data_IF_533712389292
#
_entry.id   IF_533712389292
#
_cell.length_a   1.000
_cell.length_b   1.000
_cell.length_c   1.000
_cell.angle_alpha   90.00
_cell.angle_beta   90.00
_cell.angle_gamma   90.00
#
_symmetry.space_group_name_H-M   'P 1'
#
loop_
_entity.id
_entity.type
_entity.pdbx_description
1 polymer ?
#
# COMPACT_ATOMS: atom_id res chain seq x y z
N UNK A 1 0.93 2.05 -16.67
CA UNK A 1 2.13 1.03 -15.83
C UNK A 1 2.23 1.51 -15.09
N UNK A 2 3.69 2.33 -15.10
CA UNK A 2 4.44 2.24 -14.28
C UNK A 2 3.84 3.28 -13.27
N UNK A 3 2.91 4.00 -13.02
CA UNK A 3 2.29 4.98 -12.28
C UNK A 3 1.70 3.90 -11.56
N UNK A 4 0.79 3.00 -12.21
CA UNK A 4 -0.11 2.00 -11.31
C UNK A 4 0.95 1.20 -10.70
N UNK A 5 1.83 0.71 -11.27
CA UNK A 5 3.13 0.31 -10.10
C UNK A 5 3.93 0.69 -8.90
N UNK A 6 3.86 1.91 -9.15
CA UNK A 6 4.63 2.99 -8.51
C UNK A 6 3.79 2.70 -6.98
N UNK A 7 2.29 3.24 -7.61
CA UNK A 7 1.00 3.09 -6.34
C UNK A 7 0.87 1.63 -5.32
N UNK A 8 0.76 0.96 -5.85
CA UNK A 8 0.82 -0.87 -5.69
C UNK A 8 1.49 -0.60 -4.92
N UNK A 9 2.89 -0.43 -5.40
CA UNK A 9 4.06 -0.42 -4.65
C UNK A 9 4.21 0.37 -3.27
N UNK A 10 3.78 1.44 -2.69
CA UNK A 10 3.48 1.83 -1.97
C UNK A 10 2.41 1.37 -1.22
N UNK A 11 1.37 1.03 -1.47
CA UNK A 11 0.05 0.56 -0.81
C UNK A 11 0.89 -1.15 -0.11
N UNK A 12 1.75 -1.87 -1.00
CA UNK A 12 2.39 -2.52 -0.16
C UNK A 12 3.11 -2.25 0.67
N UNK A 13 4.13 -1.63 0.79
CA UNK A 13 5.20 -1.07 1.78
C UNK A 13 3.59 -0.25 3.06
N UNK A 14 3.20 0.22 2.89
CA UNK A 14 2.04 0.78 4.29
C UNK A 14 1.73 -0.99 5.06
N UNK A 15 1.22 -1.82 3.98
CA UNK A 15 0.58 -3.27 4.33
C UNK A 15 1.75 -4.37 5.09
N UNK A 16 3.10 -3.91 4.83
CA UNK A 16 3.60 -4.40 5.57
C UNK A 16 4.43 -3.87 6.65
N UNK A 17 3.87 -2.45 7.18
CA UNK A 17 4.12 -2.00 8.20
C UNK A 17 2.90 -2.37 9.13
N UNK A 18 1.56 -2.46 8.62
CA UNK A 18 0.53 -2.81 9.51
C UNK A 18 0.76 -4.46 9.73
N UNK A 19 1.47 -5.15 8.96
CA UNK A 19 1.85 -6.73 9.52
C UNK A 19 3.28 -6.57 10.51
N UNK A 20 4.22 -5.44 10.01
CA UNK A 20 5.23 -5.48 11.33
C UNK A 20 4.15 -5.07 12.83
N UNK A 21 3.18 -4.27 12.58
CA UNK A 21 2.47 -3.64 13.45
C UNK A 21 1.75 -5.00 14.55
N UNK A 22 1.56 -5.84 14.17
CA UNK A 22 1.04 -7.19 14.42
C UNK A 22 1.51 -8.55 14.91
N UNK A 23 2.89 -7.90 14.93
CA UNK A 23 4.16 -8.82 15.63
C UNK A 23 4.76 -9.86 14.85
N UNK A 24 4.65 -9.32 13.04
CA UNK A 24 5.24 -9.54 11.56
C UNK A 24 6.70 -9.30 11.70
N UNK A 25 7.12 -9.89 10.54
CA UNK A 25 8.63 -9.91 10.48
C UNK A 25 8.90 -7.54 9.92
N UNK A 26 9.73 -7.88 9.95
CA UNK A 26 10.47 -6.49 9.58
C UNK A 26 9.24 -6.15 8.14
N UNK A 27 9.56 -4.55 8.10
CA UNK A 27 8.53 -3.68 7.53
C UNK A 27 9.50 -3.68 6.20
N UNK A 28 8.77 -4.26 5.01
CA UNK A 28 9.29 -3.63 3.71
C UNK A 28 9.43 -2.17 3.32
N UNK A 29 9.49 -1.03 4.10
CA UNK A 29 9.78 0.13 3.72
C UNK A 29 11.48 0.43 3.14
N UNK A 30 11.02 1.19 1.87
CA UNK A 30 12.15 2.08 1.64
C UNK A 30 12.88 2.51 2.12
N UNK A 31 14.55 2.70 2.57
CA UNK A 31 15.27 3.45 3.20
C UNK A 31 14.90 4.72 3.08
N UNK A 32 14.83 5.58 1.90
CA UNK A 32 14.32 7.12 1.22
C UNK A 32 13.20 7.74 2.44
N UNK A 33 12.19 6.86 2.88
CA UNK A 33 10.91 7.11 3.68
C UNK A 33 11.21 7.37 4.57
N UNK A 34 11.95 6.58 5.45
CA UNK A 34 12.21 6.29 6.96
C UNK A 34 13.26 7.90 7.30
N UNK A 35 14.19 7.38 6.10
CA UNK A 35 15.30 9.20 6.45
C UNK A 35 14.57 10.25 6.37
N UNK A 36 13.58 10.13 5.47
CA UNK A 36 12.74 11.46 5.01
C UNK A 36 11.80 11.81 6.34
N UNK A 37 11.32 10.99 7.36
CA UNK A 37 10.98 10.62 8.35
C UNK A 37 11.55 10.50 9.89
N UNK A 38 12.98 10.91 9.95
CA UNK A 38 13.85 10.86 10.98
C UNK A 38 13.24 9.43 11.81
N UNK A 39 13.13 8.18 10.93
CA UNK A 39 12.63 6.94 11.56
C UNK A 39 13.68 6.24 11.19
N UNK A 40 13.91 4.83 12.05
CA UNK A 40 14.77 4.06 11.90
C UNK A 40 14.15 2.82 12.10
N UNK A 41 14.26 1.06 11.13
CA UNK A 41 13.54 0.54 11.41
C UNK A 41 13.17 -0.06 12.67
N UNK A 42 14.37 -0.28 12.97
CA UNK A 42 14.26 -0.79 14.95
C UNK A 42 13.44 0.18 15.56
N UNK A 43 13.31 1.32 15.31
CA UNK A 43 12.35 2.12 16.47
C UNK A 43 11.13 2.34 16.12
N UNK A 44 10.49 2.04 14.72
CA UNK A 44 9.37 2.03 14.30
C UNK A 44 7.66 1.78 15.02
N UNK A 45 7.97 1.33 16.02
CA UNK A 45 6.80 0.69 17.40
C UNK A 45 7.23 1.45 18.61
N UNK A 46 7.85 1.95 18.49
CA UNK A 46 8.16 3.68 19.61
C UNK A 46 6.84 4.29 19.67
N UNK A 47 6.25 4.29 20.65
CA UNK A 47 5.30 5.13 20.59
C UNK A 47 5.84 6.79 20.53
N UNK A 48 7.49 6.95 21.00
CA UNK A 48 7.77 8.37 20.53
C UNK A 48 8.15 8.64 19.10
N UNK A 49 7.91 7.52 18.25
CA UNK A 49 7.85 7.50 16.99
C UNK A 49 6.49 7.74 16.03
N UNK A 50 5.60 7.48 16.88
CA UNK A 50 4.05 6.97 16.64
C UNK A 50 3.22 7.81 15.22
N UNK A 51 3.52 9.18 15.76
CA UNK A 51 3.05 10.19 14.88
C UNK A 51 3.80 10.54 13.46
N UNK A 52 5.40 10.62 13.99
CA UNK A 52 6.25 10.42 12.48
C UNK A 52 5.69 9.15 11.51
N UNK A 53 5.70 8.20 12.39
CA UNK A 53 5.51 6.92 11.61
C UNK A 53 4.21 7.22 10.98
N UNK A 54 2.88 7.79 11.46
CA UNK A 54 1.64 8.22 11.16
C UNK A 54 1.86 9.30 9.66
N UNK A 55 2.82 10.24 9.99
CA UNK A 55 2.67 10.98 9.12
C UNK A 55 3.83 10.92 8.10
N UNK A 56 4.43 9.88 8.04
CA UNK A 56 4.84 9.10 6.64
C UNK A 56 4.19 8.05 6.33
N UNK A 57 3.24 7.14 6.84
CA UNK A 57 1.92 6.42 6.29
C UNK A 57 1.03 7.48 5.57
N UNK A 58 0.94 8.63 5.86
CA UNK A 58 -0.09 9.82 5.67
C UNK A 58 0.65 9.80 4.09
N UNK A 59 2.01 10.70 3.96
CA UNK A 59 2.50 10.62 2.54
C UNK A 59 2.43 9.51 1.76
N UNK A 60 2.65 8.22 2.09
CA UNK A 60 2.74 7.64 0.97
C UNK A 60 1.60 7.27 0.75
N UNK A 61 0.42 7.44 1.58
CA UNK A 61 -1.15 6.92 1.25
C UNK A 61 -1.50 8.00 0.23
N UNK A 62 -1.22 9.20 0.29
CA UNK A 62 -1.20 10.35 -0.58
C UNK A 62 -0.99 9.99 -1.56
N UNK A 63 0.85 10.26 -1.78
CA UNK A 63 1.48 9.77 -2.86
C UNK A 63 1.17 8.63 -4.01
N UNK A 64 0.12 7.33 -3.08
CA UNK A 64 0.11 6.26 -3.67
C UNK A 64 -1.48 6.67 -4.41
N UNK A 65 -2.27 7.44 -3.55
CA UNK A 65 -3.87 7.79 -4.35
C UNK A 65 -3.23 8.46 -5.33
N UNK A 66 -2.55 9.57 -5.58
CA UNK A 66 -2.23 10.52 -6.65
C UNK A 66 -1.63 9.48 -7.71
N UNK A 67 -1.17 8.49 -8.01
CA UNK A 67 -0.51 7.57 -8.48
C UNK A 67 -1.57 6.66 -9.50
N UNK A 68 -2.25 5.94 -8.36
CA UNK A 68 -3.48 5.16 -8.57
C UNK A 68 -4.46 5.95 -9.39
N UNK A 69 -5.31 7.45 -9.07
CA UNK A 69 -5.72 7.97 -10.28
C UNK A 69 -5.51 8.49 -11.19
N UNK A 70 -3.62 8.68 -11.46
CA UNK A 70 -3.34 8.96 -12.75
C UNK A 70 -3.42 8.08 -13.53
N UNK A 71 -2.69 6.60 -12.85
CA UNK A 71 -3.12 5.27 -14.17
C UNK A 71 -4.83 5.37 -14.43
N UNK A 72 -5.47 5.55 -12.57
CA UNK A 72 -7.16 5.17 -13.64
C UNK A 72 -7.85 6.13 -14.59
N UNK A 73 -7.23 7.25 -14.64
CA UNK A 73 -7.31 7.96 -15.85
C UNK A 73 -7.05 7.77 -17.10
N UNK A 74 -5.79 7.52 -17.11
CA UNK A 74 -5.03 6.59 -18.25
C UNK A 74 -6.03 5.69 -18.93
N UNK A 75 -6.29 5.73 -20.41
CA UNK A 75 -7.12 4.90 -21.02
C UNK A 75 -6.99 3.37 -21.16
N UNK A 76 -5.63 3.22 -20.57
CA UNK A 76 -4.77 1.70 -19.71
C UNK A 76 -6.51 0.94 -19.68
N UNK A 77 -7.40 1.37 -18.69
CA UNK A 77 -8.73 0.54 -18.55
C UNK A 77 -9.59 0.15 -19.27
N UNK A 78 -9.57 0.71 -20.31
CA UNK A 78 -10.08 0.58 -21.80
C UNK A 78 -10.51 -0.89 -22.68
N UNK A 79 -9.17 -1.11 -21.94
CA UNK A 79 -8.88 -2.51 -22.77
C UNK A 79 -9.50 -4.03 -21.62
N UNK A 80 -10.08 -5.04 -22.30
CA UNK A 80 -10.67 -5.84 -21.51
C UNK A 80 -9.60 -6.82 -20.84
N UNK A 81 -8.48 -7.19 -21.37
CA UNK A 81 -7.41 -7.83 -20.96
C UNK A 81 -6.89 -6.69 -20.04
N UNK A 82 -7.11 -5.30 -19.21
CA UNK A 82 -6.54 -4.87 -18.22
C UNK A 82 -7.42 -4.46 -17.16
N UNK A 83 -8.80 -5.37 -17.35
CA UNK A 83 -9.91 -5.13 -16.18
C UNK A 83 -9.14 -5.85 -14.70
N UNK A 84 -8.10 -6.69 -14.74
CA UNK A 84 -7.67 -6.76 -13.58
C UNK A 84 -6.90 -5.83 -12.79
N UNK A 85 -6.38 -5.01 -13.48
CA UNK A 85 -5.70 -3.92 -12.99
C UNK A 85 -7.11 -3.15 -12.88
N UNK A 86 -7.83 -2.92 -13.03
CA UNK A 86 -9.05 -2.13 -12.68
C UNK A 86 -9.30 -2.49 -11.33
N UNK A 87 -9.73 -3.65 -11.31
CA UNK A 87 -9.74 -4.50 -9.48
C UNK A 87 -8.74 -3.86 -8.80
N UNK A 88 -7.70 -4.07 -9.54
CA UNK A 88 -6.49 -4.11 -8.67
C UNK A 88 -6.39 -2.64 -7.62
N UNK A 89 -6.50 -1.65 -8.59
CA UNK A 89 -7.02 0.28 -8.40
C UNK A 89 -7.97 0.10 -7.15
N UNK A 90 -9.12 -0.95 -7.63
CA UNK A 90 -10.40 -0.37 -6.80
C UNK A 90 -10.28 -1.46 -5.39
N UNK A 91 -9.19 -2.13 -5.74
CA UNK A 91 -8.88 -2.89 -3.77
C UNK A 91 -7.56 -1.79 -2.86
N UNK A 92 -6.64 -1.19 -3.88
CA UNK A 92 -5.64 -0.14 -3.29
C UNK A 92 -6.66 1.03 -2.65
N UNK A 93 -7.27 1.31 -3.47
CA UNK A 93 -8.26 2.86 -3.16
C UNK A 93 -9.41 2.24 -1.52
N UNK A 94 -9.57 1.17 -1.50
CA UNK A 94 -10.65 0.43 -0.78
C UNK A 94 -9.41 0.42 0.53
N UNK A 95 -8.74 0.06 0.59
CA UNK A 95 -7.42 0.13 1.67
C UNK A 95 -7.02 1.22 2.41
N UNK A 96 -6.43 2.15 1.19
CA UNK A 96 -6.18 3.68 1.31
C UNK A 96 -7.38 4.13 2.19
N UNK A 97 -8.61 3.97 1.71
CA UNK A 97 -9.83 4.35 2.68
C UNK A 97 -9.87 4.27 4.30
N UNK A 98 -9.76 3.31 3.89
CA UNK A 98 -9.82 2.30 5.90
C UNK A 98 -8.45 3.04 6.33
N UNK A 99 -7.48 3.06 5.46
CA UNK A 99 -6.01 3.73 6.61
C UNK A 99 -6.77 5.47 6.49
N UNK A 100 -7.37 5.95 6.05
CA UNK A 100 -8.12 7.28 6.48
C UNK A 100 -8.72 7.36 7.73
N UNK A 101 -9.97 6.40 7.51
CA UNK A 101 -10.71 6.00 8.50
C UNK A 101 -10.40 6.15 10.26
N UNK A 102 -8.78 4.96 9.60
CA UNK A 102 -7.71 5.09 10.98
C UNK A 102 -6.61 6.30 11.32
N UNK A 103 -7.23 7.01 10.31
CA UNK A 103 -6.30 8.62 10.97
C UNK A 103 -4.98 7.99 10.68
N UNK A 104 -4.94 6.97 9.55
CA UNK A 104 -3.36 6.75 8.96
C UNK A 104 -2.50 6.19 10.27
N UNK A 105 -3.42 5.47 11.37
CA UNK A 105 -2.24 4.93 11.88
C UNK A 105 -2.04 3.36 11.81
N UNK A 106 -0.77 2.93 11.37
CA UNK A 106 -0.75 1.57 11.06
C UNK A 106 -0.76 0.67 12.59
N UNK A 107 -0.76 1.35 13.89
CA UNK A 107 -1.02 0.70 14.32
C UNK A 107 -2.26 0.20 15.07
N UNK A 108 -3.70 0.58 14.64
CA UNK A 108 -4.50 0.70 15.24
C UNK A 108 -4.97 -0.68 15.22
N UNK A 109 -5.96 -1.35 16.06
CA UNK A 109 -6.09 -2.91 15.95
C UNK A 109 -7.25 -2.92 15.14
N UNK A 110 -8.00 -2.05 15.08
CA UNK A 110 -9.34 -2.37 14.29
C UNK A 110 -9.51 -2.50 12.95
N UNK A 111 -8.21 -2.49 12.41
CA UNK A 111 -8.11 -1.75 10.94
C UNK A 111 -8.41 -3.77 10.59
N UNK A 112 -8.95 -4.01 9.50
CA UNK A 112 -9.40 -5.05 8.47
C UNK A 112 -8.05 -5.52 7.31
N UNK A 113 -7.00 -5.10 8.21
CA UNK A 113 -5.16 -5.72 7.35
C UNK A 113 -5.34 -6.85 7.47
N UNK A 114 -5.91 -8.01 7.89
CA UNK A 114 -5.65 -9.67 7.64
C UNK A 114 -6.62 -10.08 6.59
N UNK A 115 -7.88 -9.08 6.19
CA UNK A 115 -8.57 -9.57 5.36
C UNK A 115 -7.65 -8.74 3.60
N UNK A 116 -7.63 -7.98 3.73
CA UNK A 116 -6.97 -7.11 2.61
C UNK A 116 -5.69 -7.34 2.19
N UNK A 117 -5.24 -8.26 3.48
CA UNK A 117 -3.41 -9.38 3.12
C UNK A 117 -4.34 -10.09 2.03
N UNK A 118 -5.58 -10.82 2.34
CA UNK A 118 -5.68 -12.08 1.77
C UNK A 118 -5.82 -11.79 0.09
N UNK A 119 -6.95 -10.87 -0.11
CA UNK A 119 -7.33 -10.48 -0.85
C UNK A 119 -6.26 -9.41 -1.93
N UNK A 120 -4.97 -8.88 -1.53
CA UNK A 120 -4.08 -8.41 -2.05
C UNK A 120 -3.23 -10.07 -2.57
N UNK A 121 -3.27 -10.77 -1.92
CA UNK A 121 -1.92 -12.06 -2.18
C UNK A 121 -2.92 -12.88 -3.24
N UNK A 122 -4.46 -12.99 -3.24
CA UNK A 122 -5.31 -13.65 -4.34
C UNK A 122 -4.75 -12.88 -5.32
N UNK A 123 -5.13 -11.58 -5.47
CA UNK A 123 -5.22 -10.53 -6.83
C UNK A 123 -3.65 -10.57 -7.09
N UNK A 124 -2.70 -11.18 -6.71
CA UNK A 124 -1.17 -11.02 -7.09
C UNK A 124 -1.36 -12.33 -7.62
N UNK A 125 -1.72 -13.55 -6.97
CA UNK A 125 -1.53 -14.94 -7.96
C UNK A 125 -2.51 -15.10 -9.03
N UNK A 126 -3.64 -13.77 -9.44
CA UNK A 126 -4.49 -14.10 -10.61
C UNK A 126 -3.69 -13.18 -11.23
N UNK A 127 -3.35 -11.96 -11.47
CA UNK A 127 -1.84 -10.99 -12.31
C UNK A 127 -0.94 -11.96 -12.78
N UNK A 128 -0.54 -12.92 -11.73
CA UNK A 128 0.98 -13.84 -12.41
C UNK A 128 -0.18 -14.60 -13.37
N UNK A 129 -0.89 -15.32 -13.12
CA UNK A 129 -1.47 -16.72 -13.64
C UNK A 129 -2.07 -16.03 -15.46
N UNK A 130 -2.38 -14.67 -15.09
CA UNK A 130 -2.53 -14.03 -16.75
C UNK A 130 -1.46 -13.19 -17.11
N UNK A 131 0.08 -13.24 -16.28
CA UNK A 131 0.75 -12.86 -17.30
C UNK A 131 1.23 -11.36 -17.75
N UNK A 132 0.25 -10.48 -16.29
CA UNK A 132 0.39 -9.23 -16.22
C UNK A 132 1.21 -8.23 -15.01
N UNK A 133 2.28 -9.64 -14.63
CA UNK A 133 2.99 -9.27 -13.44
C UNK A 133 4.60 -8.73 -14.29
N UNK A 134 4.50 -8.97 -15.01
CA UNK A 134 6.12 -9.13 -15.57
C UNK A 134 6.71 -7.42 -15.87
N UNK A 135 5.76 -6.44 -15.23
CA UNK A 135 5.84 -4.69 -14.73
C UNK A 135 5.16 -4.47 -13.91
N UNK A 136 4.56 -5.27 -12.95
CA UNK A 136 4.36 -4.98 -11.58
C UNK A 136 4.79 -5.12 -10.46
#
# INVERSE_FOLDING_TARGET
IAALSEGYELVLQILSLSDHASGGQNPRIALSWLAGHGLRRAGLRADENREAVRQMTKAMADRACDRLRYAAGDRMLARPEMRPLGWLIVLCAGYLNLLRRGKFDPFAKSMQVPVYRRQFWLMRAMLWRGGLSRGL
#
